data_IF_686845927441
#
_entry.id   IF_686845927441
#
_cell.length_a   1.000
_cell.length_b   1.000
_cell.length_c   1.000
_cell.angle_alpha   90.00
_cell.angle_beta   90.00
_cell.angle_gamma   90.00
#
_symmetry.space_group_name_H-M   'P 1'
#
loop_
_entity.id
_entity.type
_entity.pdbx_description
1 polymer ?
#
# COMPACT_ATOMS: atom_id res chain seq x y z
N UNK A 1 8.28 2.92 -13.31
CA UNK A 1 8.50 1.82 -13.61
C UNK A 1 7.54 1.32 -12.22
N UNK A 2 7.08 0.12 -12.75
CA UNK A 2 6.70 -0.82 -11.56
C UNK A 2 6.76 -2.05 -12.08
N UNK A 3 7.32 -2.65 -10.48
CA UNK A 3 8.06 -4.32 -10.50
C UNK A 3 7.44 -4.90 -9.40
N UNK A 4 8.27 -5.96 -9.52
CA UNK A 4 7.85 -6.56 -8.14
C UNK A 4 9.00 -6.44 -7.08
N UNK A 5 8.40 -6.53 -6.30
CA UNK A 5 9.08 -6.02 -4.80
C UNK A 5 10.64 -7.19 -4.96
N UNK A 6 11.76 -7.03 -4.31
CA UNK A 6 12.76 -7.68 -4.08
C UNK A 6 13.21 -7.60 -2.61
N UNK A 7 14.09 -8.35 -2.58
CA UNK A 7 14.25 -7.99 -0.84
C UNK A 7 14.92 -7.43 -0.47
N UNK A 8 15.92 -6.51 -1.47
CA UNK A 8 16.55 -5.73 -1.46
C UNK A 8 15.51 -4.08 -1.04
N UNK A 9 14.22 -4.26 -1.26
CA UNK A 9 13.55 -3.48 -1.28
C UNK A 9 12.77 -3.43 -0.24
N UNK A 10 12.60 -4.22 1.00
CA UNK A 10 11.56 -4.45 1.90
C UNK A 10 12.02 -3.39 3.00
N UNK A 11 12.80 -2.56 3.44
CA UNK A 11 13.41 -1.87 4.30
C UNK A 11 12.72 -0.19 3.85
N UNK A 12 12.90 0.34 2.28
CA UNK A 12 12.23 1.13 1.70
C UNK A 12 10.65 1.20 1.99
N UNK A 13 10.06 -0.20 1.59
CA UNK A 13 8.46 -0.32 1.46
C UNK A 13 8.11 -0.05 2.94
N UNK A 14 8.91 -1.28 3.73
CA UNK A 14 8.34 -1.14 5.11
C UNK A 14 8.56 0.50 5.93
N UNK A 15 9.56 1.20 5.23
CA UNK A 15 9.62 2.95 5.90
C UNK A 15 7.95 3.74 5.38
N UNK A 16 7.80 3.53 3.69
CA UNK A 16 6.30 4.11 3.33
C UNK A 16 5.79 3.55 3.64
N UNK A 17 5.53 2.46 4.52
CA UNK A 17 4.27 1.24 5.11
C UNK A 17 3.92 2.78 6.68
N UNK A 18 5.13 2.93 7.10
CA UNK A 18 5.21 3.01 8.67
C UNK A 18 5.02 5.13 8.21
N UNK A 19 5.51 5.45 7.58
CA UNK A 19 5.36 7.05 7.75
C UNK A 19 4.18 7.35 6.93
N UNK A 20 3.68 6.76 6.26
CA UNK A 20 2.24 6.74 5.58
C UNK A 20 1.01 6.84 6.89
N UNK A 21 1.30 5.65 7.31
CA UNK A 21 0.13 5.20 8.66
C UNK A 21 0.77 6.82 9.71
N UNK A 22 1.71 7.09 9.95
CA UNK A 22 2.04 8.02 11.14
C UNK A 22 1.68 9.26 10.65
N UNK A 23 1.60 9.81 9.52
CA UNK A 23 0.56 10.30 9.30
C UNK A 23 -0.71 10.48 8.84
N UNK A 24 -1.06 9.80 8.27
CA UNK A 24 -3.01 9.37 8.30
C UNK A 24 -3.39 8.87 9.57
N UNK A 25 -2.65 8.68 10.08
CA UNK A 25 -3.16 8.23 11.61
C UNK A 25 -2.78 9.17 12.45
N UNK A 26 -3.07 9.89 12.86
CA UNK A 26 -1.93 10.79 13.83
C UNK A 26 -2.19 10.68 15.44
N UNK A 27 -3.77 10.69 15.51
CA UNK A 27 -4.44 10.32 16.65
C UNK A 27 -4.16 8.90 17.38
N UNK A 28 -3.51 8.03 16.29
CA UNK A 28 -2.98 6.92 17.27
C UNK A 28 -1.56 6.58 17.97
N UNK A 29 -1.31 6.81 18.61
CA UNK A 29 -0.14 6.87 19.67
C UNK A 29 1.32 5.68 18.47
N UNK A 30 2.08 6.95 17.95
CA UNK A 30 3.85 6.39 17.35
C UNK A 30 3.88 4.83 17.69
N UNK A 31 3.83 4.95 18.83
CA UNK A 31 4.65 3.38 19.24
C UNK A 31 4.03 2.37 18.89
N UNK A 32 2.49 2.24 18.16
CA UNK A 32 1.44 1.30 17.84
C UNK A 32 2.47 0.74 16.46
N UNK A 33 2.33 1.90 15.88
CA UNK A 33 3.41 1.83 14.43
C UNK A 33 4.23 1.22 14.32
N UNK A 34 5.78 1.65 14.84
CA UNK A 34 6.81 1.42 15.58
C UNK A 34 7.23 0.16 15.94
N UNK A 35 5.85 -0.35 16.46
CA UNK A 35 6.26 -1.67 17.66
C UNK A 35 6.29 -2.89 16.19
N UNK A 36 5.40 -2.65 14.71
CA UNK A 36 4.63 -3.71 14.43
C UNK A 36 6.03 -3.23 13.01
N UNK A 37 6.78 -2.35 13.25
CA UNK A 37 7.54 -2.34 12.34
C UNK A 37 8.37 -3.88 11.59
N UNK A 38 8.96 -4.67 12.13
CA UNK A 38 9.34 -5.46 12.23
C UNK A 38 8.36 -6.61 11.44
N UNK A 39 7.42 -6.61 12.36
CA UNK A 39 6.47 -7.84 11.98
C UNK A 39 6.22 -7.64 10.46
N UNK A 40 5.76 -6.07 10.26
CA UNK A 40 4.81 -5.52 8.85
C UNK A 40 6.10 -6.20 8.06
N UNK A 41 7.61 -5.78 8.17
CA UNK A 41 8.68 -6.42 6.98
C UNK A 41 8.71 -7.92 6.85
N UNK A 42 8.36 -8.76 7.36
CA UNK A 42 8.33 -10.40 7.70
C UNK A 42 6.99 -10.65 6.86
N UNK A 43 5.82 -10.10 7.30
CA UNK A 43 4.62 -10.15 6.29
C UNK A 43 4.65 -9.92 4.69
N UNK A 44 5.22 -8.91 4.59
CA UNK A 44 5.75 -8.27 3.22
C UNK A 44 6.67 -9.24 2.37
N UNK A 45 7.82 -10.09 3.23
CA UNK A 45 8.54 -10.93 2.57
C UNK A 45 7.53 -11.89 1.81
N UNK A 46 6.82 -12.27 2.84
CA UNK A 46 5.89 -13.99 2.03
C UNK A 46 4.98 -13.16 1.18
N UNK A 47 4.45 -12.00 1.19
CA UNK A 47 3.27 -11.68 0.28
C UNK A 47 3.99 -11.05 -1.22
N UNK A 48 2.90 -10.58 -1.73
CA UNK A 48 2.85 -10.31 -3.34
C UNK A 48 2.50 -9.04 -3.03
N UNK A 49 4.37 -8.39 -3.91
CA UNK A 49 4.48 -6.84 -3.77
C UNK A 49 4.80 -6.24 -4.75
N UNK A 50 4.15 -5.17 -5.08
CA UNK A 50 4.66 -5.05 -6.52
C UNK A 50 4.95 -3.10 -6.20
N UNK A 51 6.11 -2.87 -6.68
CA UNK A 51 6.51 -1.22 -6.43
C UNK A 51 7.07 -0.43 -7.82
N UNK A 52 6.60 1.00 -6.89
CA UNK A 52 6.40 2.48 -8.18
C UNK A 52 8.07 2.27 -7.82
N UNK A 53 8.70 2.72 -8.96
CA UNK A 53 10.38 3.18 -8.63
C UNK A 53 10.47 4.42 -9.77
N UNK A 54 10.93 5.24 -9.49
CA UNK A 54 11.31 6.62 -9.98
C UNK A 54 12.56 7.20 -9.45
N UNK A 55 13.45 7.33 -10.81
CA UNK A 55 14.78 8.16 -10.27
C UNK A 55 15.46 6.88 -9.51
N UNK A 56 15.40 5.78 -9.48
CA UNK A 56 16.22 4.54 -8.81
C UNK A 56 15.43 4.67 -7.32
N UNK A 57 14.75 5.46 -7.01
CA UNK A 57 13.79 5.60 -5.81
C UNK A 57 12.27 4.73 -5.73
N UNK A 58 11.99 4.23 -4.86
CA UNK A 58 10.48 3.01 -4.68
C UNK A 58 9.91 4.64 -3.74
N UNK A 59 9.09 4.89 -4.42
CA UNK A 59 7.88 5.72 -4.05
C UNK A 59 6.63 5.63 -3.81
N UNK A 60 5.94 4.25 -3.87
CA UNK A 60 5.06 3.64 -3.64
C UNK A 60 4.75 1.87 -3.87
N UNK A 61 4.03 1.17 -3.68
CA UNK A 61 4.00 -0.07 -3.53
C UNK A 61 2.13 -0.30 -3.21
N UNK A 62 2.00 -1.68 -4.24
CA UNK A 62 0.99 -2.44 -3.68
C UNK A 62 0.96 -3.89 -3.23
N UNK A 63 0.28 -4.71 -1.79
CA UNK A 63 0.39 -5.69 -1.86
C UNK A 63 -1.19 -5.96 -1.71
N UNK A 64 -0.48 -7.15 -2.23
CA UNK A 64 -1.74 -8.62 -2.39
C UNK A 64 -1.84 -9.58 -1.67
N UNK A 65 -2.68 -10.31 -1.27
CA UNK A 65 -2.95 -12.07 -1.06
C UNK A 65 -3.95 -12.26 -1.51
N UNK A 66 -3.23 -13.21 -2.77
CA UNK A 66 -3.93 -13.91 -4.03
C UNK A 66 -4.82 -12.76 -4.21
N UNK A 67 -6.01 -12.45 -4.75
CA UNK A 67 -7.09 -11.66 -5.40
C UNK A 67 -6.88 -10.45 -4.55
N UNK A 68 -6.86 -10.34 -3.19
CA UNK A 68 -7.31 -8.97 -2.53
C UNK A 68 -6.39 -8.14 -2.49
N UNK A 69 -6.45 -6.98 -2.58
CA UNK A 69 -5.52 -5.80 -2.48
C UNK A 69 -5.60 -6.00 -0.64
N UNK A 70 -4.38 -5.45 -0.36
CA UNK A 70 -4.25 -5.42 1.39
C UNK A 70 -4.02 -4.25 1.23
N UNK A 71 -2.98 -3.48 0.24
CA UNK A 71 -3.06 -1.85 0.58
C UNK A 71 -2.31 -1.28 -0.40
N UNK A 72 -2.43 -0.03 -1.04
CA UNK A 72 -1.75 0.75 -1.73
C UNK A 72 -1.43 1.44 -1.36
N UNK A 73 -0.08 1.89 -1.04
CA UNK A 73 0.83 3.07 -0.25
C UNK A 73 1.52 3.72 -1.44
N UNK A 74 1.59 5.41 -0.87
CA UNK A 74 2.04 5.78 -2.02
C UNK A 74 3.35 7.22 -0.70
N UNK A 75 4.56 7.34 -1.06
CA UNK A 75 5.31 7.77 -0.37
C UNK A 75 4.17 9.34 -0.07
N UNK A 76 4.82 10.19 1.11
CA UNK A 76 4.06 11.59 1.22
C UNK A 76 4.30 12.24 0.39
N UNK A 77 5.62 12.28 0.48
CA UNK A 77 5.71 13.26 -1.08
C UNK A 77 5.35 13.43 -2.40
N UNK A 78 4.97 12.10 -2.47
CA UNK A 78 4.68 11.65 -4.02
C UNK A 78 3.11 11.18 -3.94
N UNK A 79 2.26 11.79 -3.19
CA UNK A 79 0.62 11.32 -3.05
C UNK A 79 0.29 12.70 -3.83
N UNK A 80 -0.65 12.32 -4.40
CA UNK A 80 -2.14 12.94 -5.71
C UNK A 80 -0.72 13.37 -6.66
N UNK A 81 -0.17 12.19 -7.08
CA UNK A 81 0.68 12.06 -8.19
C UNK A 81 0.44 11.39 -9.13
N UNK A 82 -0.37 11.01 -8.95
CA UNK A 82 -1.52 8.98 -9.91
C UNK A 82 -0.28 8.04 -9.40
N UNK A 83 0.91 8.10 -8.51
CA UNK A 83 0.85 7.21 -8.17
C UNK A 83 0.03 5.10 -8.18
N UNK A 84 -0.66 5.96 -7.23
CA UNK A 84 -1.92 5.14 -6.37
C UNK A 84 -2.40 4.14 -7.88
N UNK A 85 -2.60 5.44 -8.78
CA UNK A 85 -3.44 4.63 -9.70
C UNK A 85 -3.18 3.88 -10.56
N UNK A 86 -1.42 4.51 -10.65
CA UNK A 86 -0.86 3.45 -11.98
C UNK A 86 -0.45 2.35 -11.00
N UNK A 87 -0.17 1.73 -9.79
CA UNK A 87 -0.20 0.90 -9.19
C UNK A 87 -1.38 0.20 -9.54
N UNK A 88 -2.75 0.09 -9.41
CA UNK A 88 -3.88 -0.31 -9.08
C UNK A 88 -4.20 -0.78 -10.48
N UNK A 89 -3.75 0.02 -11.83
CA UNK A 89 -4.18 0.03 -12.86
C UNK A 89 -2.92 -1.46 -13.52
N UNK A 90 -1.90 -1.50 -13.18
CA UNK A 90 -0.91 -2.10 -12.83
C UNK A 90 -1.53 -3.96 -12.15
N UNK A 91 -2.05 -4.02 -11.36
CA UNK A 91 -2.33 -4.96 -10.96
C UNK A 91 -3.52 -5.69 -11.41
N UNK A 92 -4.43 -5.07 -11.93
CA UNK A 92 -5.62 -4.90 -12.31
C UNK A 92 -5.80 -5.47 -13.93
N UNK A 93 -4.56 -5.45 -14.27
CA UNK A 93 -4.19 -6.23 -15.45
C UNK A 93 -3.67 -7.25 -15.88
N UNK A 94 -2.69 -7.61 -14.49
CA UNK A 94 -2.37 -9.35 -13.66
C UNK A 94 -2.91 -9.82 -12.97
N UNK A 95 -4.37 -9.83 -12.22
CA UNK A 95 -5.41 -10.20 -12.09
C UNK A 95 -6.73 -10.45 -12.82
N UNK A 96 -7.14 -11.35 -13.32
CA UNK A 96 -8.00 -11.71 -13.53
C UNK A 96 -9.70 -10.81 -12.53
N UNK A 97 -8.91 -11.17 -11.27
CA UNK A 97 -10.13 -10.88 -10.21
C UNK A 97 -9.19 -10.22 -9.11
N UNK A 98 -10.47 -9.13 -8.52
CA UNK A 98 -9.72 -8.83 -7.48
C UNK A 98 -10.40 -8.20 -6.49
N UNK A 99 -10.43 -8.56 -5.18
CA UNK A 99 -11.23 -7.79 -4.26
C UNK A 99 -10.57 -6.96 -3.10
N UNK A 100 -11.30 -6.06 -2.47
CA UNK A 100 -10.76 -5.49 -1.32
C UNK A 100 -10.97 -5.94 -0.42
N UNK A 101 -9.95 -5.43 0.83
CA UNK A 101 -9.81 -6.04 1.73
C UNK A 101 -9.89 -4.57 2.48
N UNK A 102 -11.21 -3.98 2.84
CA UNK A 102 -10.79 -2.79 4.02
C UNK A 102 -12.06 -3.17 5.02
N UNK A 103 -11.70 -1.96 6.09
CA UNK A 103 -12.24 -2.46 7.23
C UNK A 103 -13.49 -1.62 7.25
N UNK A 104 -14.42 -2.13 7.67
CA UNK A 104 -15.88 -1.91 7.83
C UNK A 104 -16.01 -0.20 8.52
N UNK A 105 -15.39 -0.21 9.54
CA UNK A 105 -15.33 0.88 10.48
C UNK A 105 -14.38 2.13 9.68
N UNK A 106 -14.26 1.94 8.86
CA UNK A 106 -13.16 2.98 7.59
C UNK A 106 -14.18 3.64 6.44
N UNK A 107 -15.29 4.27 7.30
CA UNK A 107 -16.27 3.84 5.74
C UNK A 107 -15.78 4.92 5.13
N UNK A 108 -15.14 6.03 4.69
CA UNK A 108 -14.32 6.74 3.66
C UNK A 108 -13.36 5.80 2.92
N UNK A 109 -12.56 5.30 3.13
CA UNK A 109 -11.76 3.88 2.63
C UNK A 109 -12.96 3.27 1.83
N UNK A 110 -14.32 2.54 2.29
CA UNK A 110 -15.20 2.05 2.09
C UNK A 110 -15.92 2.77 0.73
N UNK A 111 -16.14 3.74 0.79
CA UNK A 111 -17.13 4.86 -0.26
C UNK A 111 -15.95 4.87 -1.06
N UNK A 112 -14.92 5.23 -1.29
CA UNK A 112 -13.65 5.38 -2.36
C UNK A 112 -13.52 4.18 -3.29
N UNK A 113 -14.06 3.29 -2.37
CA UNK A 113 -13.55 1.87 -2.85
C UNK A 113 -14.51 1.54 -3.83
N UNK A 114 -15.86 1.66 -3.62
CA UNK A 114 -17.44 1.40 -4.57
C UNK A 114 -17.01 2.28 -5.13
N UNK A 115 -16.87 3.48 -5.11
CA UNK A 115 -16.87 5.06 -6.31
C UNK A 115 -16.19 4.20 -7.50
N UNK A 116 -15.36 3.97 -7.29
CA UNK A 116 -13.92 3.88 -8.16
C UNK A 116 -13.60 2.03 -8.46
N UNK A 117 -14.44 1.40 -7.54
CA UNK A 117 -14.39 -0.20 -7.95
C UNK A 117 -12.75 -0.52 -7.77
N UNK A 118 -12.39 -0.21 -6.80
CA UNK A 118 -10.92 -0.67 -6.47
C UNK A 118 -10.53 0.11 -4.70
N UNK A 119 -9.97 -0.29 -4.47
CA UNK A 119 -9.38 0.10 -3.49
C UNK A 119 -8.38 -0.11 -2.93
N UNK A 120 -8.48 0.41 -1.63
CA UNK A 120 -7.22 0.07 -1.10
C UNK A 120 -7.15 1.06 -0.19
N UNK A 121 -6.76 0.76 0.61
CA UNK A 121 -6.72 1.09 1.69
C UNK A 121 -6.32 2.34 1.96
N UNK A 122 -6.62 2.11 2.64
CA UNK A 122 -6.50 3.34 2.98
C UNK A 122 -6.56 3.71 3.62
N UNK A 123 -5.66 3.94 4.44
CA UNK A 123 -5.71 4.58 5.11
C UNK A 123 -6.16 5.79 5.05
N UNK A 124 -6.91 6.41 4.63
CA UNK A 124 -6.80 7.84 4.27
C UNK A 124 -7.65 8.25 4.80
#
# INVERSE_FOLDING_TARGET
MIRKMQNTDINRVADIWLKTNLKAHDFIPEQYWTSNYELVKEMMSQAEVYVYEDNKMIQGFVGLSNEYIEGIFVSNEMQSCGIGKLLLDYIKNKKIRLRLNVYQKNARASLFTKEKGSIFNVKD
#
